data_IF_847004414281
#
_entry.id   IF_847004414281
#
_cell.length_a   1.000
_cell.length_b   1.000
_cell.length_c   1.000
_cell.angle_alpha   90.00
_cell.angle_beta   90.00
_cell.angle_gamma   90.00
#
_symmetry.space_group_name_H-M   'P 1'
#
loop_
_entity.id
_entity.type
_entity.pdbx_description
1 polymer ?
#
# COMPACT_ATOMS: atom_id res chain seq x y z
N UNK A 1 3.15 0.22 19.03
CA UNK A 1 3.34 -0.19 17.22
C UNK A 1 2.42 -1.09 16.86
N UNK A 2 1.18 -0.66 16.41
CA UNK A 2 0.56 -1.89 15.98
C UNK A 2 0.92 -2.03 14.59
N UNK A 3 0.83 -3.52 14.48
CA UNK A 3 1.26 -3.49 12.70
C UNK A 3 -0.11 -3.06 11.61
N UNK A 4 0.48 -2.19 10.74
CA UNK A 4 -0.60 -1.60 9.96
C UNK A 4 -0.31 -1.87 8.47
N UNK A 5 0.14 -3.97 8.47
CA UNK A 5 -0.26 -4.26 7.90
C UNK A 5 -0.81 -5.32 6.77
N UNK A 6 -0.94 -5.61 5.58
CA UNK A 6 -1.79 -6.25 4.68
C UNK A 6 -1.46 -6.90 3.85
N UNK A 7 -2.17 -7.82 3.64
CA UNK A 7 -1.18 -8.69 2.08
C UNK A 7 -2.58 -8.55 1.35
N UNK A 8 -2.18 -8.64 -0.27
CA UNK A 8 -3.05 -8.24 -1.78
C UNK A 8 -2.24 -9.28 -2.73
N UNK A 9 -3.39 -9.98 -2.92
CA UNK A 9 -3.36 -10.47 -4.62
C UNK A 9 -2.83 -9.83 -5.75
N UNK A 10 -2.04 -10.10 -6.30
CA UNK A 10 -1.43 -8.98 -7.11
C UNK A 10 -1.31 -9.23 -8.17
N UNK A 11 -2.06 -10.62 -9.04
CA UNK A 11 -2.00 -10.97 -10.17
C UNK A 11 -2.05 -10.18 -11.35
N UNK A 12 -2.23 -8.56 -11.23
CA UNK A 12 -2.67 -7.58 -12.36
C UNK A 12 -2.17 -6.33 -12.41
N UNK A 13 -2.08 -5.54 -13.10
CA UNK A 13 -1.15 -4.41 -13.34
C UNK A 13 -2.49 -3.90 -12.59
N UNK A 14 -2.11 -2.86 -11.51
CA UNK A 14 -3.48 -1.99 -10.81
C UNK A 14 -2.71 -0.86 -10.30
N UNK A 15 -3.24 0.31 -10.79
CA UNK A 15 -2.56 1.72 -10.60
C UNK A 15 -3.32 1.78 -9.00
N UNK A 16 -4.29 1.43 -8.84
CA UNK A 16 -4.64 1.33 -6.92
C UNK A 16 -4.53 0.37 -6.19
N UNK A 17 -4.17 0.30 -4.66
CA UNK A 17 -4.71 -0.75 -3.66
C UNK A 17 -5.52 0.10 -2.78
N UNK A 18 -6.04 -0.64 -2.68
CA UNK A 18 -7.13 -0.38 -1.19
C UNK A 18 -6.44 -0.78 -0.15
N UNK A 19 -6.95 0.30 0.87
CA UNK A 19 -6.64 0.34 2.29
C UNK A 19 -7.97 -0.63 2.89
N UNK A 20 -7.73 -1.95 3.63
CA UNK A 20 -8.88 -2.09 4.38
C UNK A 20 -9.49 -0.92 5.73
N UNK A 21 -10.49 -0.91 5.48
CA UNK A 21 -11.49 0.08 6.34
C UNK A 21 -10.59 -0.65 8.03
N UNK A 22 -10.07 -1.59 8.45
CA UNK A 22 -9.34 -1.85 9.54
C UNK A 22 -8.25 -0.82 9.64
N UNK A 23 -7.38 -1.43 8.65
CA UNK A 23 -5.88 -0.58 8.88
C UNK A 23 -6.16 0.91 8.62
N UNK A 24 -7.20 1.43 7.69
CA UNK A 24 -7.17 2.89 8.37
C UNK A 24 -7.45 3.45 9.54
N UNK A 25 -8.47 2.27 10.38
CA UNK A 25 -8.63 2.72 11.96
C UNK A 25 -7.49 2.61 12.60
N UNK A 26 -6.71 1.41 12.48
CA UNK A 26 -5.89 1.70 13.17
C UNK A 26 -4.36 2.58 13.16
N UNK A 27 -4.50 3.14 11.50
CA UNK A 27 -3.38 4.03 11.46
C UNK A 27 -3.75 5.66 11.95
N UNK A 28 -5.40 5.19 12.04
CA UNK A 28 -6.18 6.38 12.60
C UNK A 28 -5.21 6.53 14.21
N UNK A 29 -5.10 5.52 15.04
CA UNK A 29 -5.11 5.58 16.13
C UNK A 29 -3.37 5.82 16.30
N UNK A 30 -2.95 5.63 15.29
CA UNK A 30 -1.40 5.64 15.61
C UNK A 30 -0.68 6.99 15.35
N UNK A 31 -2.23 8.01 14.62
CA UNK A 31 -1.81 9.29 14.12
C UNK A 31 -1.29 9.64 13.13
N UNK A 32 -1.63 8.55 12.11
CA UNK A 32 -1.34 8.56 10.46
C UNK A 32 -2.49 8.41 9.59
N UNK A 33 -2.47 10.04 8.94
CA UNK A 33 -3.70 10.07 8.17
C UNK A 33 -3.66 9.85 6.95
N UNK A 34 -5.01 8.49 6.81
CA UNK A 34 -5.17 7.94 5.77
C UNK A 34 -6.39 8.40 5.00
N UNK A 35 -6.16 9.82 5.20
CA UNK A 35 -7.40 10.47 4.64
C UNK A 35 -6.90 10.90 2.79
N UNK A 36 -8.32 11.23 2.51
CA UNK A 36 -8.32 11.65 0.89
C UNK A 36 -7.21 12.85 0.52
N UNK A 37 -6.67 12.79 -0.70
CA UNK A 37 -5.83 13.40 -1.07
C UNK A 37 -4.24 13.94 -0.32
N UNK A 38 -4.58 13.14 0.67
CA UNK A 38 -3.36 13.08 1.61
C UNK A 38 -2.10 11.79 0.88
N UNK A 39 -0.91 11.77 1.80
CA UNK A 39 0.20 11.08 1.18
C UNK A 39 0.34 9.92 2.64
N UNK A 40 0.39 8.75 2.54
CA UNK A 40 0.95 7.74 3.14
C UNK A 40 2.49 7.52 2.94
N UNK A 41 2.78 7.24 4.46
CA UNK A 41 4.14 6.51 4.14
C UNK A 41 4.21 4.76 4.13
N UNK A 42 4.35 4.45 2.92
CA UNK A 42 4.15 3.16 2.88
C UNK A 42 5.55 2.23 2.21
N UNK A 43 5.85 1.18 3.05
CA UNK A 43 6.66 0.05 2.49
C UNK A 43 5.56 -1.13 2.02
N UNK A 44 5.97 -1.04 0.63
CA UNK A 44 6.08 -2.58 -0.60
C UNK A 44 6.70 -3.78 -0.67
N UNK A 45 6.34 -4.80 -0.33
CA UNK A 45 7.01 -6.08 -0.67
C UNK A 45 6.43 -7.15 -1.23
N UNK A 46 7.11 -7.12 -2.63
CA UNK A 46 6.97 -8.15 -3.51
C UNK A 46 7.07 -9.70 -2.80
N UNK A 47 6.55 -10.61 -2.39
CA UNK A 47 6.14 -11.63 -1.79
C UNK A 47 6.91 -13.04 -2.58
N UNK A 48 7.40 -12.58 -4.08
CA UNK A 48 7.78 -13.68 -4.53
C UNK A 48 8.98 -13.14 -5.19
N UNK A 49 9.27 -11.77 -5.57
CA UNK A 49 10.84 -12.08 -6.12
C UNK A 49 11.49 -11.18 -4.71
N UNK A 50 11.28 -10.98 -3.55
CA UNK A 50 11.71 -10.06 -2.46
C UNK A 50 11.83 -8.22 -3.01
N UNK A 51 11.68 -8.13 -3.76
CA UNK A 51 11.63 -7.05 -3.94
C UNK A 51 11.12 -5.76 -2.79
N UNK A 52 11.66 -4.88 -2.50
CA UNK A 52 10.59 -3.48 -2.12
C UNK A 52 10.96 -2.39 -2.19
N UNK A 53 9.81 -1.57 -1.84
CA UNK A 53 9.43 -0.11 -2.03
C UNK A 53 9.57 0.17 -0.92
N UNK A 54 9.84 1.97 -0.05
CA UNK A 54 9.88 2.14 0.49
C UNK A 54 9.18 3.86 0.21
N UNK A 55 8.76 4.68 0.76
CA UNK A 55 8.40 5.85 -0.07
C UNK A 55 6.93 6.32 0.67
N UNK A 56 6.93 7.15 0.03
CA UNK A 56 5.29 8.08 0.34
C UNK A 56 4.52 7.96 -0.76
N UNK A 57 3.22 7.75 -0.54
CA UNK A 57 2.11 7.25 -2.07
C UNK A 57 0.81 7.82 -1.41
N UNK A 58 0.48 8.66 -2.73
CA UNK A 58 -0.77 9.12 -2.22
C UNK A 58 -1.68 9.08 -2.67
N UNK A 59 -2.78 9.08 -1.25
CA UNK A 59 -4.45 8.56 -1.12
C UNK A 59 -4.93 8.81 -2.38
N UNK A 60 -5.76 8.15 -2.70
CA UNK A 60 -6.77 8.68 -3.78
C UNK A 60 -8.68 9.08 -3.28
N UNK A 61 -9.51 9.55 -3.93
CA UNK A 61 -10.56 9.47 -3.33
C UNK A 61 -11.59 8.48 -2.89
N UNK A 62 -10.97 7.73 -3.05
CA UNK A 62 -11.39 6.84 -2.13
C UNK A 62 -10.58 5.46 -1.37
N UNK A 63 -9.81 6.04 -1.09
CA UNK A 63 -8.63 5.41 0.15
C UNK A 63 -8.04 4.67 -0.26
N UNK A 64 -7.45 4.43 -1.49
CA UNK A 64 -6.67 3.77 -2.30
C UNK A 64 -5.47 4.23 -2.23
N UNK A 65 -4.09 3.65 -2.13
CA UNK A 65 -3.26 4.30 -2.33
C UNK A 65 -2.95 3.90 -3.60
N UNK A 66 -1.97 5.02 -4.49
CA UNK A 66 -1.83 5.36 -6.10
C UNK A 66 -0.47 4.77 -6.39
N UNK A 67 -0.28 3.37 -7.08
CA UNK A 67 0.99 3.42 -7.49
C UNK A 67 1.51 3.83 -8.54
N UNK A 68 2.74 4.50 -8.72
CA UNK A 68 3.36 5.12 -9.86
C UNK A 68 3.76 4.33 -10.37
N UNK A 69 3.85 4.04 -11.75
CA UNK A 69 4.45 3.18 -12.96
C UNK A 69 5.47 2.02 -12.36
N UNK A 70 6.56 3.05 -12.24
CA UNK A 70 7.86 2.04 -11.49
C UNK A 70 7.51 1.02 -10.45
N UNK A 71 6.39 1.67 -9.75
CA UNK A 71 5.98 0.25 -8.80
C UNK A 71 5.27 -0.62 -9.39
N UNK A 72 4.09 -0.10 -10.16
CA UNK A 72 3.36 -1.54 -11.02
C UNK A 72 4.22 -2.35 -11.63
N UNK A 73 5.40 -1.76 -12.52
CA UNK A 73 6.41 -2.71 -13.24
C UNK A 73 7.02 -3.69 -12.57
N UNK A 74 6.87 -3.16 -10.84
CA UNK A 74 8.04 -3.95 -9.95
C UNK A 74 6.84 -5.33 -9.22
N UNK A 75 5.50 -4.58 -9.24
CA UNK A 75 4.70 -5.88 -8.71
C UNK A 75 3.91 -6.42 -9.97
N UNK A 76 4.90 -6.61 -10.77
CA UNK A 76 3.77 -6.76 -12.20
C UNK A 76 4.34 -8.81 -12.07
N UNK A 77 3.55 -9.58 -11.72
CA UNK A 77 3.62 -11.32 -11.86
C UNK A 77 3.83 -11.28 -9.97
N UNK A 78 4.07 -10.66 -9.40
CA UNK A 78 4.11 -10.85 -8.26
C UNK A 78 3.34 -11.75 -7.41
N UNK A 79 1.91 -11.81 -8.12
CA UNK A 79 0.99 -12.71 -7.23
C UNK A 79 0.56 -12.43 -6.17
N UNK A 80 1.52 -12.30 -5.26
CA UNK A 80 1.40 -11.86 -3.95
C UNK A 80 2.14 -10.59 -3.21
N UNK A 81 1.18 -9.24 -2.74
CA UNK A 81 2.67 -8.34 -1.90
C UNK A 81 1.91 -8.02 -1.00
N UNK A 82 2.71 -7.74 -0.14
CA UNK A 82 2.81 -7.12 1.50
C UNK A 82 3.22 -5.17 1.34
N UNK A 83 2.16 -4.90 1.98
CA UNK A 83 1.79 -3.60 2.62
C UNK A 83 1.71 -2.86 3.77
N UNK A 84 2.68 -1.83 4.30
CA UNK A 84 2.83 -1.69 5.48
C UNK A 84 2.87 -0.20 5.69
N UNK A 85 1.87 0.12 6.34
CA UNK A 85 2.06 2.08 6.85
C UNK A 85 2.85 1.85 7.55
N UNK A 86 3.84 3.30 7.55
CA UNK A 86 4.81 3.54 8.38
C UNK A 86 5.01 4.73 9.21
#
# INVERSE_FOLDING_TARGET
MKLLEWEVSEDSYQEQINIPKEIRALAGEEGISTEVKQSAAVEILNLTTGESYTGRLAITGTHQLYLPVEIQKMLEGAGRIRIRLI
#
